data_IF_141331901647
#
_entry.id   IF_141331901647
#
_cell.length_a   1.000
_cell.length_b   1.000
_cell.length_c   1.000
_cell.angle_alpha   90.00
_cell.angle_beta   90.00
_cell.angle_gamma   90.00
#
_symmetry.space_group_name_H-M   'P 1'
#
loop_
_entity.id
_entity.type
_entity.pdbx_description
1 polymer ?
#
# COMPACT_ATOMS: atom_id res chain seq x y z
N UNK A 1 -21.25 -27.06 11.11
CA UNK A 1 -20.32 -26.92 9.71
C UNK A 1 -19.72 -25.68 9.96
N UNK A 2 -18.72 -25.93 10.60
CA UNK A 2 -17.51 -24.41 10.72
C UNK A 2 -16.94 -24.07 9.58
N UNK A 3 -17.87 -23.17 9.33
CA UNK A 3 -17.64 -21.82 7.71
C UNK A 3 -16.19 -21.50 8.52
N UNK A 4 -14.96 -22.11 7.80
CA UNK A 4 -13.47 -20.85 7.63
C UNK A 4 -14.02 -19.58 6.71
N UNK A 5 -14.11 -18.74 7.52
CA UNK A 5 -14.44 -17.40 6.78
C UNK A 5 -13.06 -17.47 5.91
N UNK A 6 -13.25 -17.59 5.17
CA UNK A 6 -11.85 -16.97 4.02
C UNK A 6 -11.58 -15.76 4.22
N UNK A 7 -10.94 -15.70 5.15
CA UNK A 7 -10.56 -14.04 5.44
C UNK A 7 -9.27 -13.83 4.20
N UNK A 8 -9.96 -13.45 3.07
CA UNK A 8 -9.27 -12.73 1.78
C UNK A 8 -8.71 -11.60 2.52
N UNK A 9 -7.71 -11.36 2.42
CA UNK A 9 -6.81 -10.47 2.22
C UNK A 9 -7.44 -9.20 1.72
N UNK A 10 -8.67 -8.54 2.20
CA UNK A 10 -8.72 -7.40 1.51
C UNK A 10 -7.90 -6.03 1.31
N UNK A 11 -7.70 -5.58 -0.09
CA UNK A 11 -6.50 -4.25 -0.06
C UNK A 11 -8.14 -3.72 0.65
N UNK A 12 -7.51 -2.14 1.11
CA UNK A 12 -8.43 -1.30 1.08
C UNK A 12 -8.12 -0.26 0.16
N UNK A 13 -9.38 0.94 -0.35
CA UNK A 13 -9.03 1.87 -1.55
C UNK A 13 -7.94 2.68 -1.19
N UNK A 14 -7.32 2.64 -0.33
CA UNK A 14 -6.37 3.25 0.25
C UNK A 14 -4.84 2.62 0.03
N UNK A 15 -5.27 1.25 -0.26
CA UNK A 15 -3.89 0.18 -0.08
C UNK A 15 -3.95 0.42 -1.81
N UNK A 16 -4.78 0.07 -2.41
CA UNK A 16 -5.14 0.02 -3.97
C UNK A 16 -4.67 1.43 -4.62
N UNK A 17 -4.87 2.61 -4.04
CA UNK A 17 -4.20 3.80 -4.96
C UNK A 17 -2.71 3.73 -4.75
N UNK A 18 -2.06 3.28 -3.84
CA UNK A 18 -1.03 3.14 -3.38
C UNK A 18 -0.18 1.87 -4.52
N UNK A 19 -0.87 1.12 -4.64
CA UNK A 19 -0.14 0.11 -5.92
C UNK A 19 -0.41 0.63 -6.98
N UNK A 20 -1.68 0.89 -7.48
CA UNK A 20 -1.63 1.75 -8.83
C UNK A 20 -0.42 2.73 -9.21
N UNK A 21 -0.33 3.60 -8.05
CA UNK A 21 0.58 4.62 -8.67
C UNK A 21 2.09 3.69 -8.40
N UNK A 22 2.45 2.73 -7.54
CA UNK A 22 3.57 2.52 -7.80
C UNK A 22 3.60 1.49 -8.89
N UNK A 23 2.26 1.14 -9.59
CA UNK A 23 2.56 0.40 -11.01
C UNK A 23 3.09 0.82 -12.32
N UNK A 24 2.55 2.08 -12.14
CA UNK A 24 2.49 2.92 -13.78
C UNK A 24 3.59 3.59 -13.01
N UNK A 25 4.52 4.09 -12.00
CA UNK A 25 5.80 4.51 -11.82
C UNK A 25 7.14 3.31 -11.23
N UNK A 26 6.47 2.54 -10.95
CA UNK A 26 7.92 1.49 -10.32
C UNK A 26 8.26 1.56 -9.07
N UNK A 27 8.88 3.20 -9.07
CA UNK A 27 9.43 3.78 -8.01
C UNK A 27 9.18 5.15 -7.15
N UNK A 28 8.58 5.31 -6.42
CA UNK A 28 8.15 6.16 -5.41
C UNK A 28 8.37 6.82 -4.46
N UNK A 29 8.84 8.40 -3.85
CA UNK A 29 9.05 8.37 -2.64
C UNK A 29 7.66 9.23 -1.84
N UNK A 30 7.85 9.00 -0.83
CA UNK A 30 6.37 9.54 0.33
C UNK A 30 6.09 10.66 -0.22
N UNK A 31 6.90 11.96 -0.33
CA UNK A 31 6.86 13.07 -0.81
C UNK A 31 5.86 13.18 -2.45
N UNK A 32 6.63 12.47 -3.51
CA UNK A 32 5.82 11.89 -4.58
C UNK A 32 4.45 11.02 -4.50
N UNK A 33 4.40 10.17 -3.54
CA UNK A 33 2.87 9.93 -3.70
C UNK A 33 1.87 10.63 -3.18
N UNK A 34 2.06 11.83 -1.70
CA UNK A 34 1.53 13.12 -1.81
C UNK A 34 0.88 13.80 -2.66
N UNK A 35 1.92 14.02 -3.30
CA UNK A 35 1.86 15.08 -4.71
C UNK A 35 1.17 14.81 -5.82
N UNK A 36 1.05 13.27 -6.14
CA UNK A 36 0.14 12.82 -6.88
C UNK A 36 -1.24 12.23 -6.28
N UNK A 37 -1.90 12.89 -4.90
CA UNK A 37 -2.81 12.93 -4.36
C UNK A 37 -3.08 11.35 -4.23
N UNK A 38 -2.27 10.38 -3.84
CA UNK A 38 -2.62 9.45 -3.39
C UNK A 38 -3.08 9.34 -1.93
N UNK A 39 -3.18 10.45 -1.34
CA UNK A 39 -3.35 11.06 -0.17
C UNK A 39 -2.99 12.19 0.33
N UNK A 40 -3.72 12.66 1.41
CA UNK A 40 -3.74 14.01 2.03
C UNK A 40 -2.92 13.81 3.44
N UNK A 41 -2.65 12.94 4.03
CA UNK A 41 -2.37 13.05 5.08
C UNK A 41 -1.01 12.28 5.10
N UNK A 42 0.38 12.09 5.15
CA UNK A 42 1.49 11.35 5.14
C UNK A 42 2.18 10.09 6.13
N UNK A 43 0.73 10.43 7.67
CA UNK A 43 1.13 9.66 8.33
C UNK A 43 -0.08 8.50 8.16
N UNK A 44 -1.16 8.90 7.63
CA UNK A 44 -2.23 7.34 6.99
C UNK A 44 -1.21 6.87 5.49
N UNK A 45 -0.75 7.47 4.66
CA UNK A 45 -0.21 7.33 3.68
C UNK A 45 1.15 6.24 4.38
N UNK A 46 2.25 6.33 5.39
CA UNK A 46 3.13 5.64 5.71
C UNK A 46 2.47 4.43 6.74
N UNK A 47 1.42 4.60 7.20
CA UNK A 47 0.60 3.72 7.91
C UNK A 47 0.14 2.20 6.75
N UNK A 48 -0.23 2.78 5.57
CA UNK A 48 -1.02 2.15 4.71
C UNK A 48 0.50 0.70 3.74
N UNK A 49 1.46 2.28 3.43
CA UNK A 49 2.47 1.45 2.96
C UNK A 49 3.66 0.39 3.73
N UNK A 50 3.01 0.47 5.88
CA UNK A 50 3.66 -0.29 6.24
C UNK A 50 3.29 -1.58 6.27
N UNK A 51 1.74 -1.24 6.60
CA UNK A 51 0.82 -2.49 6.14
C UNK A 51 0.93 -3.29 5.09
N UNK A 52 1.05 -2.82 3.80
CA UNK A 52 1.82 -3.54 2.79
C UNK A 52 2.66 -4.30 2.68
N UNK A 53 4.07 -3.66 2.99
CA UNK A 53 5.18 -4.47 3.98
C UNK A 53 4.72 -5.23 4.48
N UNK A 54 4.32 -5.18 5.68
CA UNK A 54 4.06 -6.32 6.26
C UNK A 54 3.43 -7.46 6.01
N UNK A 55 2.93 -7.69 4.77
CA UNK A 55 2.52 -8.84 4.38
C UNK A 55 2.66 -9.95 4.14
N UNK A 56 2.82 -11.56 4.76
CA UNK A 56 3.25 -12.75 4.30
C UNK A 56 4.41 -12.84 3.40
N UNK A 57 3.17 -12.14 2.10
CA UNK A 57 4.23 -11.57 0.53
C UNK A 57 4.12 -10.44 0.65
N UNK A 58 5.01 -9.54 0.81
CA UNK A 58 4.83 -8.19 0.73
C UNK A 58 4.60 -7.55 -0.65
N UNK A 59 3.78 -6.74 -0.79
CA UNK A 59 3.23 -6.03 -2.10
C UNK A 59 4.06 -4.65 -2.11
N UNK A 60 4.68 -4.11 -1.59
CA UNK A 60 5.32 -3.04 -1.56
C UNK A 60 6.63 -2.94 -0.87
N UNK A 61 7.92 -2.66 -1.77
CA UNK A 61 8.96 -2.79 -1.03
C UNK A 61 9.90 -1.47 -0.88
N UNK A 62 11.09 -1.18 -0.06
CA UNK A 62 11.76 -0.04 0.33
C UNK A 62 12.89 -0.53 -0.64
N UNK A 63 13.80 0.76 -1.35
CA UNK A 63 14.59 0.96 -2.18
C UNK A 63 15.95 1.97 -1.47
N UNK A 64 16.54 1.59 -1.23
CA UNK A 64 17.60 2.65 -1.13
C UNK A 64 18.98 2.64 -2.33
N UNK A 65 19.32 3.84 -2.32
CA UNK A 65 20.20 4.39 -3.38
C UNK A 65 21.37 4.64 -2.90
#
# INVERSE_FOLDING_TARGET
MKTKRLFFQTLSPSQEKVLIALAKFKFLTTPQLLNLGVMANSDNLNKQISELRFWRNPLVASVKF
#
